data_IF_042373300758
#
_entry.id   IF_042373300758
#
_cell.length_a   1.000
_cell.length_b   1.000
_cell.length_c   1.000
_cell.angle_alpha   90.00
_cell.angle_beta   90.00
_cell.angle_gamma   90.00
#
_symmetry.space_group_name_H-M   'P 1'
#
loop_
_entity.id
_entity.type
_entity.pdbx_description
1 polymer ?
#
# COMPACT_ATOMS: atom_id res chain seq x y z
N UNK A 1 -27.65 -34.04 -3.06
CA UNK A 1 -26.00 -34.35 -3.85
C UNK A 1 -25.57 -33.18 -3.62
N UNK A 2 -24.66 -33.07 -2.39
CA UNK A 2 -23.88 -32.11 -2.78
C UNK A 2 -22.41 -32.74 -3.61
N UNK A 3 -21.91 -32.16 -4.28
CA UNK A 3 -20.39 -32.52 -4.95
C UNK A 3 -19.32 -32.30 -4.24
N UNK A 4 -18.34 -33.34 -3.05
CA UNK A 4 -17.61 -32.74 -2.64
C UNK A 4 -16.36 -32.35 -4.26
N UNK A 5 -16.05 -30.69 -4.04
CA UNK A 5 -15.26 -30.44 -4.72
C UNK A 5 -13.86 -30.81 -3.73
N UNK A 6 -13.36 -31.34 -4.13
CA UNK A 6 -11.70 -32.30 -3.39
C UNK A 6 -10.60 -31.02 -4.61
N UNK A 7 -10.44 -30.11 -3.68
CA UNK A 7 -9.00 -29.19 -3.86
C UNK A 7 -8.02 -29.98 -3.68
N UNK A 8 -7.39 -30.42 -4.75
CA UNK A 8 -6.34 -30.97 -4.54
C UNK A 8 -5.16 -29.98 -4.16
N UNK A 9 -4.45 -30.44 -2.78
CA UNK A 9 -3.30 -30.36 -2.39
C UNK A 9 -2.83 -28.91 -1.63
N UNK A 10 -4.14 -27.86 -1.53
CA UNK A 10 -4.36 -26.68 -1.00
C UNK A 10 -4.56 -26.64 0.50
N UNK A 11 -3.69 -26.69 1.37
CA UNK A 11 -3.44 -26.76 2.97
C UNK A 11 -4.38 -25.36 2.98
N UNK A 12 -5.60 -24.90 3.79
CA UNK A 12 -6.59 -24.01 4.03
C UNK A 12 -5.41 -23.64 5.37
N UNK A 13 -4.74 -22.50 5.04
CA UNK A 13 -3.85 -21.93 6.35
C UNK A 13 -4.92 -21.06 7.10
N UNK A 14 -4.80 -21.94 8.28
CA UNK A 14 -5.43 -21.97 9.28
C UNK A 14 -4.53 -21.58 10.18
N UNK A 15 -3.32 -21.67 10.14
CA UNK A 15 -2.06 -21.85 11.40
C UNK A 15 -1.04 -21.29 10.55
N UNK A 16 -0.88 -20.28 10.08
CA UNK A 16 0.24 -19.07 9.82
C UNK A 16 -0.07 -18.15 11.14
N UNK A 17 0.46 -18.13 12.07
CA UNK A 17 0.90 -17.17 13.30
C UNK A 17 0.98 -16.08 12.29
N UNK A 18 0.60 -15.11 12.19
CA UNK A 18 0.99 -13.53 11.91
C UNK A 18 2.65 -13.31 12.17
N UNK A 19 3.48 -13.71 11.00
CA UNK A 19 4.68 -13.47 11.38
C UNK A 19 5.57 -12.12 11.76
N UNK A 20 6.13 -12.89 13.23
CA UNK A 20 7.25 -11.73 14.03
C UNK A 20 7.11 -10.15 13.17
N UNK A 21 7.41 -10.01 11.88
CA UNK A 21 7.65 -9.01 11.52
C UNK A 21 5.77 -8.48 11.31
N UNK A 22 5.07 -8.89 10.65
CA UNK A 22 3.39 -8.42 10.65
C UNK A 22 3.15 -8.24 12.18
N UNK A 23 3.39 -8.85 13.10
CA UNK A 23 3.07 -8.34 14.54
C UNK A 23 4.29 -7.32 15.03
N UNK A 24 5.26 -7.27 14.73
CA UNK A 24 6.33 -5.96 14.54
C UNK A 24 5.46 -4.43 14.11
N UNK A 25 4.62 -4.63 12.73
CA UNK A 25 4.28 -3.44 12.77
C UNK A 25 3.28 -2.79 13.66
N UNK A 26 2.51 -3.28 14.57
CA UNK A 26 1.19 -2.84 15.19
C UNK A 26 2.03 -3.17 16.40
N UNK A 27 3.06 -3.77 16.81
CA UNK A 27 3.46 -3.37 18.30
C UNK A 27 5.29 -3.29 18.41
N UNK A 28 5.95 -2.51 17.71
CA UNK A 28 6.92 -2.50 17.09
C UNK A 28 7.41 -1.26 18.46
N UNK A 29 7.88 -1.16 19.42
CA UNK A 29 8.53 -0.58 20.53
C UNK A 29 8.39 0.97 20.01
N UNK A 30 9.01 1.83 20.23
CA UNK A 30 8.94 3.18 19.84
C UNK A 30 10.44 3.43 19.73
N UNK A 31 11.44 2.52 20.76
CA UNK A 31 12.53 2.17 20.64
C UNK A 31 13.53 2.01 19.59
N UNK A 32 12.59 1.13 19.24
CA UNK A 32 13.19 0.32 18.31
C UNK A 32 12.89 1.07 16.27
N UNK A 33 12.21 2.25 16.71
CA UNK A 33 12.14 2.83 15.58
C UNK A 33 13.05 3.93 15.67
N UNK A 34 13.68 4.14 14.42
CA UNK A 34 14.52 5.38 14.51
C UNK A 34 13.98 6.49 14.84
N UNK A 35 14.53 7.26 15.64
CA UNK A 35 13.74 8.66 15.83
C UNK A 35 14.70 10.30 14.84
N UNK A 36 13.51 10.72 13.95
CA UNK A 36 13.97 11.86 13.57
C UNK A 36 14.32 13.24 14.74
N UNK A 37 15.08 13.84 14.47
CA UNK A 37 15.31 15.11 15.40
C UNK A 37 13.97 16.24 15.22
N UNK A 38 14.04 16.44 14.10
CA UNK A 38 13.05 17.24 13.81
C UNK A 38 12.01 16.99 12.44
N UNK A 39 10.49 17.50 12.70
CA UNK A 39 9.95 17.79 11.51
C UNK A 39 9.33 18.91 11.16
N UNK A 40 8.96 19.69 10.21
CA UNK A 40 8.36 20.73 9.74
C UNK A 40 8.40 21.03 8.31
N UNK A 41 6.98 20.92 7.89
CA UNK A 41 6.76 21.29 6.48
C UNK A 41 7.27 22.30 5.73
N UNK A 42 7.90 22.43 4.57
CA UNK A 42 8.11 22.96 3.52
C UNK A 42 7.29 24.16 3.27
N UNK A 43 7.88 25.09 2.79
CA UNK A 43 7.05 26.56 2.23
C UNK A 43 5.97 25.99 1.56
N UNK A 44 6.25 25.09 0.30
CA UNK A 44 5.39 24.63 -0.72
C UNK A 44 4.15 23.91 -0.05
N UNK A 45 4.97 22.49 0.91
CA UNK A 45 3.48 21.78 1.38
C UNK A 45 2.92 22.20 2.28
N UNK A 46 3.29 23.32 3.13
CA UNK A 46 2.71 24.28 4.59
C UNK A 46 1.12 25.42 3.34
N UNK A 47 1.52 25.59 2.29
CA UNK A 47 0.33 26.14 1.42
C UNK A 47 -0.32 24.89 0.88
N UNK A 48 0.03 23.99 0.31
CA UNK A 48 -0.77 22.88 0.14
C UNK A 48 -1.95 22.27 1.74
N UNK A 49 -0.93 22.73 3.00
CA UNK A 49 -2.30 22.06 3.91
C UNK A 49 -3.13 23.11 4.15
N UNK A 50 -2.56 24.36 4.07
CA UNK A 50 -4.05 25.77 4.25
C UNK A 50 -4.78 25.19 3.31
N UNK A 51 -4.39 24.93 1.70
CA UNK A 51 -5.39 24.65 0.75
C UNK A 51 -6.40 23.23 1.41
N UNK A 52 -5.67 22.31 2.22
CA UNK A 52 -6.71 21.35 2.58
C UNK A 52 -7.60 21.61 3.35
N UNK A 53 -7.09 22.55 4.10
CA UNK A 53 -7.98 23.28 5.66
C UNK A 53 -9.02 23.89 5.17
N UNK A 54 -8.67 24.78 3.96
CA UNK A 54 -9.41 25.88 2.98
C UNK A 54 -11.15 24.81 2.43
N UNK A 55 -10.64 23.56 2.50
CA UNK A 55 -11.97 22.54 2.09
C UNK A 55 -12.89 22.17 2.98
N UNK A 56 -12.93 22.60 4.35
CA UNK A 56 -13.57 22.29 5.08
C UNK A 56 -14.09 23.58 6.36
N UNK A 57 -15.10 23.78 6.67
CA UNK A 57 -15.71 24.93 7.07
C UNK A 57 -14.92 25.23 8.45
N UNK A 58 -15.03 26.79 8.58
CA UNK A 58 -14.31 27.23 9.94
C UNK A 58 -14.29 26.48 10.99
N UNK A 59 -12.83 26.25 11.85
CA UNK A 59 -13.54 25.63 12.98
C UNK A 59 -13.05 24.08 12.85
N UNK A 60 -13.02 23.43 11.53
CA UNK A 60 -13.01 22.31 11.21
C UNK A 60 -12.10 21.46 10.53
N UNK A 61 -10.96 22.32 10.94
CA UNK A 61 -9.73 22.04 10.61
C UNK A 61 -9.17 20.65 10.54
N UNK A 62 -9.67 20.26 11.74
CA UNK A 62 -9.24 18.96 12.16
C UNK A 62 -9.67 17.55 11.08
N UNK A 63 -10.29 17.87 9.83
CA UNK A 63 -11.27 17.14 8.98
C UNK A 63 -10.04 16.35 7.85
N UNK A 64 -9.21 17.81 8.15
CA UNK A 64 -7.98 17.77 7.09
C UNK A 64 -6.81 16.65 7.48
N UNK A 65 -7.09 15.95 8.75
CA UNK A 65 -6.00 15.79 9.11
C UNK A 65 -5.65 14.14 8.33
N UNK A 66 -6.30 13.65 7.43
CA UNK A 66 -5.66 12.29 6.74
C UNK A 66 -5.03 13.14 5.42
N UNK A 67 -5.00 14.01 4.75
CA UNK A 67 -4.29 14.45 3.64
C UNK A 67 -3.40 15.71 4.16
N UNK A 68 -3.22 15.61 5.52
CA UNK A 68 -2.15 16.48 6.37
C UNK A 68 -1.09 15.36 6.44
N UNK A 69 -1.76 14.20 7.12
CA UNK A 69 -1.17 12.66 7.64
C UNK A 69 -0.17 12.75 6.16
N UNK A 70 -0.97 12.08 4.86
CA UNK A 70 -0.39 11.78 3.67
C UNK A 70 0.63 12.53 3.12
N UNK A 71 0.79 13.99 3.22
CA UNK A 71 1.48 14.90 2.98
C UNK A 71 2.99 15.02 3.50
N UNK A 72 2.66 14.84 4.81
CA UNK A 72 3.75 14.58 5.78
C UNK A 72 4.67 13.52 5.79
N UNK A 73 3.84 12.22 5.41
CA UNK A 73 4.67 10.71 4.75
C UNK A 73 4.99 11.20 3.24
N UNK A 74 4.70 12.21 2.32
CA UNK A 74 5.36 11.85 1.56
C UNK A 74 6.68 12.90 1.44
N UNK A 75 6.57 13.96 2.13
CA UNK A 75 7.42 14.61 2.62
C UNK A 75 9.15 14.00 2.96
N UNK A 76 8.40 12.96 4.52
CA UNK A 76 9.40 12.18 5.18
C UNK A 76 9.90 10.71 4.32
N UNK A 77 9.02 10.42 3.73
CA UNK A 77 9.43 9.12 3.28
C UNK A 77 8.34 8.05 4.22
N UNK A 78 7.98 8.19 5.77
CA UNK A 78 7.57 7.92 6.75
C UNK A 78 6.95 8.87 7.69
N UNK A 79 6.34 8.55 8.77
CA UNK A 79 5.72 9.09 9.57
C UNK A 79 6.08 8.87 10.94
N UNK A 80 7.68 9.60 11.55
CA UNK A 80 7.73 9.80 12.75
C UNK A 80 7.18 10.54 13.85
N UNK A 81 7.42 9.81 15.09
CA UNK A 81 6.47 10.71 15.53
C UNK A 81 6.48 12.16 16.08
N UNK A 82 7.38 12.92 15.48
CA UNK A 82 7.63 14.30 15.17
C UNK A 82 7.09 15.03 13.94
N UNK A 83 6.95 14.34 12.99
CA UNK A 83 5.75 14.23 11.91
C UNK A 83 3.99 14.83 12.25
N UNK A 84 3.90 13.83 13.17
CA UNK A 84 2.72 13.58 13.44
C UNK A 84 2.23 14.60 14.47
N UNK A 85 2.82 14.99 15.56
CA UNK A 85 2.78 15.95 16.55
C UNK A 85 3.20 17.79 15.68
N UNK A 86 3.51 17.39 14.61
CA UNK A 86 3.48 18.83 14.05
C UNK A 86 2.36 18.85 13.07
N UNK A 87 2.12 17.58 13.07
CA UNK A 87 0.42 17.69 11.98
C UNK A 87 -0.45 18.06 12.61
N UNK A 88 -0.25 17.34 14.62
CA UNK A 88 -0.92 17.45 15.35
C UNK A 88 -1.72 19.31 15.85
N UNK A 89 -0.28 20.09 15.75
CA UNK A 89 -0.04 21.50 16.06
C UNK A 89 -0.54 22.37 14.84
N UNK A 90 -0.41 22.04 13.86
CA UNK A 90 -0.92 22.94 12.75
C UNK A 90 -2.56 22.69 12.38
N UNK A 91 -3.05 21.54 12.77
CA UNK A 91 -4.56 21.23 12.69
C UNK A 91 -5.07 22.15 14.03
N UNK A 92 -4.73 22.26 15.19
CA UNK A 92 -4.90 22.25 16.23
C UNK A 92 -5.78 21.10 17.44
N UNK A 93 -4.99 19.74 16.63
CA UNK A 93 -5.37 18.54 17.44
C UNK A 93 -4.92 18.27 18.57
N UNK A 94 -5.03 17.54 19.44
CA UNK A 94 -4.43 16.73 20.56
C UNK A 94 -3.76 15.89 19.69
N UNK A 95 -2.39 15.39 20.37
CA UNK A 95 -1.09 14.54 19.55
C UNK A 95 -2.20 13.26 19.66
N UNK A 96 -2.41 12.70 20.53
CA UNK A 96 -3.19 11.21 20.84
C UNK A 96 -3.91 11.00 19.80
N UNK A 97 -4.72 12.14 19.02
CA UNK A 97 -6.11 11.98 18.28
C UNK A 97 -5.25 11.64 16.73
N UNK A 98 -4.09 12.57 16.27
CA UNK A 98 -2.96 12.17 15.10
C UNK A 98 -2.79 10.56 15.20
N UNK A 99 -2.49 10.71 16.76
CA UNK A 99 -1.53 9.21 16.60
C UNK A 99 -2.80 7.89 16.14
N UNK A 100 -4.04 8.23 17.36
CA UNK A 100 -5.32 6.96 16.65
C UNK A 100 -5.05 7.14 15.06
N UNK A 101 -5.76 8.16 14.87
CA UNK A 101 -5.84 8.03 13.21
C UNK A 101 -4.50 7.22 12.36
N UNK A 102 -3.05 7.87 12.51
CA UNK A 102 -1.74 7.53 11.99
C UNK A 102 -1.95 5.67 11.92
N UNK A 103 -2.27 5.19 13.47
CA UNK A 103 -2.34 3.67 13.94
C UNK A 103 -3.35 3.11 13.25
N UNK A 104 -4.41 3.61 13.24
CA UNK A 104 -5.79 3.23 12.66
C UNK A 104 -5.93 2.87 10.84
N UNK A 105 -4.84 4.08 9.97
CA UNK A 105 -5.67 3.63 8.79
C UNK A 105 -4.05 3.05 8.03
N UNK A 106 -3.99 2.01 7.55
CA UNK A 106 -2.64 1.08 7.49
C UNK A 106 -1.98 1.71 5.82
N UNK A 107 -2.31 2.70 5.47
CA UNK A 107 -1.22 3.75 4.78
C UNK A 107 -0.60 4.32 5.02
N UNK A 108 -0.53 4.39 6.19
CA UNK A 108 0.43 5.10 6.87
C UNK A 108 1.68 4.41 7.43
N UNK A 109 2.97 4.60 7.00
CA UNK A 109 4.09 3.69 7.53
C UNK A 109 4.84 4.41 8.47
N UNK A 110 4.53 3.95 9.57
CA UNK A 110 4.83 4.09 11.36
C UNK A 110 6.68 3.97 10.93
N UNK A 111 6.77 3.58 10.25
CA UNK A 111 8.32 2.87 10.36
C UNK A 111 9.33 3.24 8.86
N UNK A 112 10.33 3.38 8.32
CA UNK A 112 10.99 3.97 7.26
C UNK A 112 10.70 2.63 6.51
N UNK A 113 10.79 2.81 5.27
CA UNK A 113 10.21 1.59 4.07
C UNK A 113 11.48 2.35 3.37
N UNK A 114 11.13 0.82 2.22
CA UNK A 114 12.46 1.19 0.93
C UNK A 114 11.88 2.28 0.18
N UNK A 115 12.75 2.39 -0.79
CA UNK A 115 12.01 3.19 -1.71
C UNK A 115 10.61 2.94 -2.49
N UNK A 116 10.60 1.93 -3.14
CA UNK A 116 9.42 1.20 -3.34
C UNK A 116 8.79 0.50 -2.59
N UNK A 117 7.27 0.92 -2.07
CA UNK A 117 6.51 0.18 -0.79
C UNK A 117 5.98 -0.47 -2.08
N UNK A 118 6.09 -2.57 -2.17
CA UNK A 118 5.20 -3.27 -2.49
C UNK A 118 4.33 -4.06 -1.80
N UNK A 119 3.20 -3.52 -1.98
CA UNK A 119 1.77 -4.07 -1.32
C UNK A 119 0.98 -4.87 -2.16
N UNK A 120 1.15 -6.26 -1.64
CA UNK A 120 0.68 -7.27 -2.51
C UNK A 120 -0.47 -7.98 -1.81
N UNK A 121 -1.56 -7.53 -2.56
CA UNK A 121 -2.95 -8.18 -1.89
C UNK A 121 -3.11 -9.57 -2.12
N UNK A 122 -3.44 -10.48 -1.18
CA UNK A 122 -3.65 -11.80 -1.08
C UNK A 122 -5.35 -12.15 -0.42
N UNK A 123 -6.21 -11.77 -0.64
CA UNK A 123 -7.59 -12.10 -0.46
C UNK A 123 -7.97 -12.47 -1.40
N UNK A 124 -9.47 -13.12 -1.23
CA UNK A 124 -9.70 -14.27 -2.21
C UNK A 124 -9.59 -14.41 -4.00
N UNK A 125 -9.36 -13.57 -4.17
CA UNK A 125 -9.69 -13.75 -5.65
C UNK A 125 -8.12 -13.72 -6.19
N UNK A 126 -7.18 -12.47 -5.69
CA UNK A 126 -5.37 -12.61 -5.97
C UNK A 126 -5.11 -14.01 -5.42
N UNK A 127 -5.69 -14.48 -4.19
CA UNK A 127 -4.98 -15.67 -3.68
C UNK A 127 -5.81 -16.88 -4.77
N UNK A 128 -6.57 -17.16 -5.13
CA UNK A 128 -7.28 -17.97 -6.29
C UNK A 128 -6.22 -17.71 -7.40
N UNK A 129 -5.79 -17.10 -8.01
CA UNK A 129 -5.23 -16.40 -8.98
C UNK A 129 -3.24 -16.48 -8.69
N UNK A 130 -3.65 -16.65 -7.85
CA UNK A 130 -2.03 -17.40 -7.34
C UNK A 130 -0.95 -16.27 -6.75
N UNK A 131 -1.31 -15.23 -5.92
CA UNK A 131 -1.03 -14.43 -5.13
C UNK A 131 0.04 -14.91 -3.99
N UNK A 132 0.28 -16.12 -3.76
CA UNK A 132 1.28 -16.55 -3.48
C UNK A 132 2.32 -16.52 -3.89
N UNK A 133 2.56 -16.72 -4.63
CA UNK A 133 3.94 -16.41 -5.89
C UNK A 133 4.15 -15.31 -5.98
N UNK A 134 3.65 -14.64 -6.24
CA UNK A 134 3.90 -13.23 -6.18
C UNK A 134 4.36 -12.53 -5.11
N UNK A 135 3.86 -12.75 -3.94
CA UNK A 135 4.61 -12.49 -2.47
C UNK A 135 5.58 -13.08 -2.46
N UNK A 136 6.12 -14.42 -2.94
CA UNK A 136 7.34 -14.84 -2.46
C UNK A 136 8.31 -14.16 -3.47
N UNK A 137 7.87 -13.55 -4.72
CA UNK A 137 8.93 -13.51 -5.69
C UNK A 137 9.05 -11.48 -4.95
N UNK A 138 7.99 -11.30 -4.49
CA UNK A 138 8.49 -9.78 -3.67
C UNK A 138 9.24 -10.27 -2.50
N UNK A 139 9.12 -10.75 -1.65
CA UNK A 139 9.62 -11.17 -0.23
C UNK A 139 11.20 -11.60 -0.64
N UNK A 140 11.12 -12.40 -1.66
CA UNK A 140 12.99 -12.57 -2.28
C UNK A 140 13.22 -11.25 -2.60
N UNK A 141 12.82 -10.64 -3.32
CA UNK A 141 13.19 -9.38 -3.88
C UNK A 141 13.31 -8.08 -3.13
N UNK A 142 13.19 -8.15 -1.30
CA UNK A 142 12.59 -7.26 -0.17
C UNK A 142 14.55 -7.14 0.31
N UNK A 143 14.94 -5.98 0.17
CA UNK A 143 16.21 -5.46 0.85
C UNK A 143 16.04 -4.61 2.17
N UNK A 144 14.72 -4.12 2.28
CA UNK A 144 14.30 -2.96 2.86
C UNK A 144 14.78 -1.69 2.88
N UNK A 145 15.93 -1.66 1.61
CA UNK A 145 16.36 -0.45 1.10
C UNK A 145 15.69 -0.14 -0.46
N UNK A 146 15.59 -0.97 -1.10
CA UNK A 146 15.47 -0.58 -2.79
C UNK A 146 13.46 -0.97 -2.43
N UNK A 147 13.57 -2.03 -1.78
CA UNK A 147 12.09 -2.84 -2.04
C UNK A 147 11.61 -2.66 -0.18
N UNK A 148 10.60 -2.68 0.02
CA UNK A 148 9.79 -2.90 1.09
C UNK A 148 8.12 -3.76 0.70
N UNK A 149 8.36 -5.12 1.40
CA UNK A 149 6.91 -5.52 1.18
C UNK A 149 5.89 -5.80 2.40
N UNK A 150 4.63 -5.61 1.84
CA UNK A 150 3.29 -5.80 2.78
C UNK A 150 2.28 -6.36 1.78
N UNK A 151 1.83 -7.41 3.09
CA UNK A 151 0.93 -7.99 2.92
C UNK A 151 -0.32 -7.19 2.95
N UNK A 152 -1.20 -7.02 1.82
CA UNK A 152 -2.56 -5.80 2.59
C UNK A 152 -3.67 -7.11 1.99
N UNK A 153 -4.87 -6.26 2.60
CA UNK A 153 -6.45 -6.66 2.20
C UNK A 153 -6.54 -6.26 0.40
N UNK A 154 -7.98 -6.17 0.46
CA UNK A 154 -8.66 -5.94 -1.04
C UNK A 154 -7.92 -4.68 -1.56
N UNK A 155 -7.22 -4.72 -2.71
CA UNK A 155 -7.28 -3.33 -3.32
C UNK A 155 -7.67 -2.66 -4.08
N UNK A 156 -9.08 -4.01 -4.31
CA UNK A 156 -10.04 -3.39 -5.18
C UNK A 156 -9.91 -3.47 -6.54
N UNK A 157 -9.00 -4.06 -7.22
CA UNK A 157 -8.77 -4.38 -8.43
C UNK A 157 -8.80 -6.23 -8.91
N UNK A 158 -9.83 -6.31 -8.68
CA UNK A 158 -10.29 -7.88 -8.36
C UNK A 158 -10.42 -8.56 -9.98
N UNK A 159 -10.82 -7.69 -10.56
CA UNK A 159 -10.89 -8.11 -12.19
C UNK A 159 -9.74 -8.70 -12.97
N UNK A 160 -8.85 -7.47 -12.18
CA UNK A 160 -7.35 -8.14 -12.97
C UNK A 160 -6.22 -8.78 -11.89
N UNK A 161 -6.88 -9.60 -10.93
CA UNK A 161 -6.21 -10.32 -9.94
C UNK A 161 -5.08 -11.33 -10.85
N UNK A 162 -4.15 -11.41 -10.06
CA UNK A 162 -3.70 -10.83 -9.08
C UNK A 162 -3.04 -9.57 -9.02
N UNK A 163 -3.08 -8.58 -7.73
CA UNK A 163 -2.66 -7.06 -7.71
C UNK A 163 -1.78 -6.94 -6.82
N UNK A 164 -0.71 -5.93 -7.43
CA UNK A 164 0.28 -5.30 -6.22
C UNK A 164 -0.19 -3.85 -6.65
N UNK A 165 0.19 -3.42 -5.41
CA UNK A 165 0.45 -1.84 -5.56
C UNK A 165 1.89 -1.44 -5.39
N UNK A 166 2.46 -0.80 -6.49
CA UNK A 166 3.70 -0.66 -6.13
C UNK A 166 4.21 1.52 -6.02
N UNK A 167 3.99 1.59 -4.47
CA UNK A 167 3.97 3.19 -4.00
C UNK A 167 2.41 3.73 -4.35
N UNK A 168 2.41 4.59 -5.40
CA UNK A 168 1.02 5.08 -5.80
C UNK A 168 0.39 4.31 -7.02
N UNK A 169 0.91 3.25 -7.98
CA UNK A 169 0.33 2.14 -9.10
C UNK A 169 -0.15 0.80 -8.94
N UNK A 170 -1.06 0.86 -9.17
CA UNK A 170 -1.17 -0.73 -9.16
C UNK A 170 -0.78 -1.30 -10.76
N UNK A 171 -0.31 -2.36 -10.57
CA UNK A 171 0.45 -3.57 -11.27
C UNK A 171 -0.66 -4.97 -11.36
N UNK A 172 -1.47 -5.37 -12.09
CA UNK A 172 -2.43 -6.13 -12.46
C UNK A 172 -2.11 -7.27 -13.27
N UNK A 173 -3.10 -8.17 -13.22
CA UNK A 173 -2.83 -9.44 -13.98
C UNK A 173 -1.69 -10.56 -14.27
N UNK A 174 -1.01 -10.22 -12.51
CA UNK A 174 0.69 -10.82 -12.45
C UNK A 174 0.75 -12.03 -12.34
N UNK A 175 1.38 -12.34 -13.21
CA UNK A 175 2.15 -14.11 -12.57
C UNK A 175 3.98 -13.76 -12.15
N UNK A 176 4.25 -15.14 -11.64
CA UNK A 176 5.62 -14.63 -11.27
C UNK A 176 6.41 -13.87 -12.42
N UNK A 177 6.72 -14.25 -13.51
CA UNK A 177 7.18 -14.03 -14.56
C UNK A 177 7.38 -12.30 -14.57
N UNK A 178 5.60 -11.93 -14.99
CA UNK A 178 5.47 -10.44 -15.12
C UNK A 178 6.25 -9.71 -13.66
N UNK A 179 6.12 -10.21 -12.62
CA UNK A 179 6.13 -9.57 -11.13
C UNK A 179 7.23 -9.52 -11.07
N UNK A 180 8.38 -10.54 -11.59
CA UNK A 180 10.14 -10.90 -11.44
C UNK A 180 10.27 -9.34 -12.53
N UNK A 181 9.91 -9.26 -14.00
CA UNK A 181 10.59 -8.36 -15.20
C UNK A 181 10.07 -6.62 -14.34
N UNK A 182 8.74 -6.45 -13.53
CA UNK A 182 8.51 -5.35 -13.20
C UNK A 182 9.25 -5.08 -11.92
N UNK A 183 10.02 -5.75 -11.20
CA UNK A 183 10.68 -6.08 -9.91
C UNK A 183 12.09 -5.43 -10.64
N UNK A 184 12.63 -6.13 -11.71
CA UNK A 184 13.91 -6.16 -11.78
C UNK A 184 13.96 -4.25 -12.79
N UNK A 185 12.64 -4.22 -13.66
CA UNK A 185 12.71 -2.89 -13.96
C UNK A 185 12.81 -1.77 -13.12
N UNK A 186 12.10 -1.34 -11.89
CA UNK A 186 12.26 -0.55 -10.78
C UNK A 186 13.78 -0.73 -10.30
N UNK A 187 14.53 -2.06 -10.39
CA UNK A 187 16.06 -1.95 -9.81
C UNK A 187 16.75 -1.44 -11.03
N UNK A 188 16.45 -1.29 -11.81
CA UNK A 188 17.26 -0.50 -12.77
C UNK A 188 16.62 1.01 -12.91
N UNK A 189 15.76 0.92 -12.37
CA UNK A 189 15.50 3.06 -11.92
C UNK A 189 14.09 3.29 -13.02
N UNK A 190 13.89 2.06 -14.15
CA UNK A 190 12.90 2.16 -14.67
C UNK A 190 11.52 2.12 -14.14
N UNK A 191 10.21 2.81 -14.83
CA UNK A 191 8.98 2.76 -14.37
C UNK A 191 8.04 2.14 -14.94
N UNK A 192 7.90 1.03 -15.00
CA UNK A 192 7.08 0.27 -15.64
C UNK A 192 5.68 0.30 -16.26
N UNK A 193 5.15 0.47 -17.12
CA UNK A 193 3.77 0.51 -17.42
C UNK A 193 3.01 -0.06 -16.18
N UNK A 194 2.22 1.02 -15.70
CA UNK A 194 1.24 0.48 -14.72
C UNK A 194 -0.32 -0.61 -15.45
N UNK A 195 -1.28 -0.76 -14.72
CA UNK A 195 -1.81 -1.44 -15.11
C UNK A 195 -2.15 -2.89 -15.19
N UNK A 196 -2.39 -4.00 -16.47
CA UNK A 196 -2.58 -4.65 -16.60
C UNK A 196 -1.23 -5.07 -17.49
N UNK A 197 -1.22 -6.34 -16.82
CA UNK A 197 0.68 -6.74 -17.50
C UNK A 197 0.40 -7.80 -18.39
N UNK A 198 -0.77 -8.22 -18.96
CA UNK A 198 -1.41 -8.64 -19.91
C UNK A 198 -1.80 -7.89 -21.06
N UNK A 199 -2.41 -8.33 -22.55
CA UNK A 199 -2.65 -7.41 -23.33
C UNK A 199 -4.20 -7.02 -22.99
N UNK A 200 -4.96 -6.44 -22.46
CA UNK A 200 -5.90 -6.35 -22.36
C UNK A 200 -6.57 -4.44 -22.07
N UNK A 201 -7.05 -3.98 -22.23
CA UNK A 201 -7.66 -2.54 -22.42
C UNK A 201 -8.37 -2.33 -20.52
N UNK A 202 -7.69 -1.87 -19.54
CA UNK A 202 -7.83 -1.70 -18.36
C UNK A 202 -8.81 -3.15 -17.78
N UNK A 203 -10.05 -2.87 -17.21
CA UNK A 203 -10.55 -3.78 -16.69
C UNK A 203 -11.67 -4.83 -17.91
N UNK A 204 -11.56 -4.30 -19.17
CA UNK A 204 -11.94 -5.17 -20.50
C UNK A 204 -11.74 -6.73 -20.21
N UNK A 205 -12.74 -7.71 -20.83
CA UNK A 205 -12.56 -8.92 -20.86
C UNK A 205 -11.19 -9.08 -21.21
N UNK A 206 -10.12 -10.17 -20.70
CA UNK A 206 -9.10 -10.96 -21.77
C UNK A 206 -9.97 -11.47 -22.90
N UNK A 207 -9.15 -11.20 -24.29
CA UNK A 207 -9.81 -11.05 -25.24
C UNK A 207 -10.90 -10.12 -26.09
N UNK A 208 -10.61 -9.14 -25.36
CA UNK A 208 -11.90 -8.13 -25.91
C UNK A 208 -13.21 -7.84 -25.74
N UNK A 209 -13.83 -6.83 -26.14
CA UNK A 209 -15.31 -6.66 -25.80
C UNK A 209 -15.88 -7.68 -26.66
N UNK A 210 -16.91 -8.16 -25.48
CA UNK A 210 -17.86 -9.58 -26.25
C UNK A 210 -19.24 -8.99 -26.29
N UNK A 211 -19.40 -8.05 -26.08
CA UNK A 211 -20.94 -7.54 -26.12
C UNK A 211 -20.96 -6.54 -27.34
N UNK A 212 -22.34 -5.46 -27.96
CA UNK A 212 -21.93 -4.95 -29.08
C UNK A 212 -21.62 -5.08 -30.09
N UNK A 213 -20.85 -6.15 -30.26
CA UNK A 213 -20.24 -6.63 -31.67
C UNK A 213 -21.12 -6.89 -32.50
N UNK A 214 -21.52 -5.96 -33.42
CA UNK A 214 -22.58 -6.14 -34.36
C UNK A 214 -22.02 -7.01 -35.49
N UNK A 215 -23.12 -8.19 -35.70
CA UNK A 215 -23.28 -9.01 -36.67
C UNK A 215 -22.74 -8.74 -37.99
#
# INVERSE_FOLDING_TARGET
>A
YVRQYRFAGHRVRRDRPLGDDEMAMITADPKDVPQVASFAFTPENMEKVKGFVANYPPGRQASAVISVLDLAQRQQGWLPRVAMNEVARVLDMAPIRVYEIATFYTMFQLKPKGKYLLQVCTTTPCWLRGSDAIMKACAAAADGTTFSVQEVECLGGCVNAPVVQINDDFYEDLDETSMKKVLDAFRRGETPKAGPQVDRQTSAPEGGALTLKGE
#
